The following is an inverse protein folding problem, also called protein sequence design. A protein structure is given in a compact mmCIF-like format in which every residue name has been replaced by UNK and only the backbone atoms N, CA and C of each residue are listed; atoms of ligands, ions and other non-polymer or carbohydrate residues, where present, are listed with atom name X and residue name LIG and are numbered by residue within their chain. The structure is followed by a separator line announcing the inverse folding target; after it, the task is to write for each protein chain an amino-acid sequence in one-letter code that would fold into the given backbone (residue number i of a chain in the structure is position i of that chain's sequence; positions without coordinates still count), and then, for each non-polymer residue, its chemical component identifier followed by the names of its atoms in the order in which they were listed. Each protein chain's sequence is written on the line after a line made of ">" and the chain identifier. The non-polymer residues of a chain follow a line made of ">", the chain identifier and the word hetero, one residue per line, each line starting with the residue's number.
data_IF_664498946500
#
_entry.id   IF_664498946500
#
_cell.length_a   1.000
_cell.length_b   1.000
_cell.length_c   1.000
_cell.angle_alpha   90.00
_cell.angle_beta   90.00
_cell.angle_gamma   90.00
#
_symmetry.space_group_name_H-M   'P 1'
#
loop_
_entity.id
_entity.type
_entity.pdbx_description
1 polymer ?
#
# COMPACT_ATOMS: atom_id res chain seq x y z
N UNK A 1 -17.54 -19.74 3.97
CA UNK A 1 -17.95 -19.24 2.48
C UNK A 1 -19.08 -19.40 1.62
N UNK A 2 -20.10 -18.23 1.42
CA UNK A 2 -21.21 -18.19 0.98
C UNK A 2 -21.50 -19.01 -0.64
N UNK A 3 -20.89 -19.82 -1.48
CA UNK A 3 -21.06 -20.25 -2.47
C UNK A 3 -21.99 -20.73 -3.01
N UNK A 4 -23.15 -20.70 -3.88
CA UNK A 4 -23.83 -22.00 -4.39
C UNK A 4 -23.54 -23.45 -4.93
N UNK A 5 -24.11 -24.71 -4.40
CA UNK A 5 -23.71 -25.36 -4.93
C UNK A 5 -25.19 -26.30 -5.65
N UNK A 6 -24.67 -26.73 -6.28
CA UNK A 6 -26.54 -27.40 -6.92
C UNK A 6 -27.02 -28.59 -6.15
N UNK A 7 -28.30 -28.64 -5.95
CA UNK A 7 -29.35 -29.46 -5.20
C UNK A 7 -29.15 -30.79 -5.74
N UNK A 8 -27.91 -31.95 -5.15
CA UNK A 8 -28.63 -33.26 -5.36
C UNK A 8 -30.02 -33.63 -5.35
N UNK A 9 -30.45 -34.79 -6.28
CA UNK A 9 -31.99 -35.14 -6.29
C UNK A 9 -32.62 -35.09 -5.29
N UNK A 10 -31.79 -35.87 -4.17
CA UNK A 10 -32.44 -35.85 -2.70
C UNK A 10 -33.09 -34.60 -2.38
N UNK A 11 -32.29 -33.63 -2.56
CA UNK A 11 -32.55 -32.07 -2.01
C UNK A 11 -33.98 -31.56 -2.38
N UNK A 12 -34.37 -31.72 -3.97
CA UNK A 12 -35.13 -31.24 -4.80
C UNK A 12 -36.75 -31.35 -4.13
N UNK A 13 -36.65 -32.71 -3.30
CA UNK A 13 -38.02 -32.95 -2.77
C UNK A 13 -38.40 -32.41 -1.33
N UNK A 14 -37.08 -31.74 -0.65
CA UNK A 14 -37.07 -30.91 0.71
C UNK A 14 -37.19 -29.31 0.23
N UNK A 15 -36.82 -28.95 -0.82
CA UNK A 15 -36.76 -27.91 -1.72
C UNK A 15 -38.87 -27.42 -1.77
N UNK A 16 -39.47 -28.20 -2.54
CA UNK A 16 -40.38 -27.99 -3.24
C UNK A 16 -41.44 -28.45 -1.61
N UNK A 17 -41.05 -28.96 -0.26
CA UNK A 17 -41.53 -28.49 0.58
C UNK A 17 -41.39 -27.77 1.48
N UNK A 18 -40.21 -26.94 1.75
CA UNK A 18 -39.76 -25.81 2.38
C UNK A 18 -40.34 -24.89 1.33
N UNK A 19 -40.30 -24.51 -0.31
CA UNK A 19 -41.47 -23.57 -0.52
C UNK A 19 -42.59 -23.26 -0.65
N UNK A 20 -43.01 -24.61 -0.60
CA UNK A 20 -44.63 -24.96 -0.49
C UNK A 20 -44.97 -24.76 1.18
N UNK A 21 -44.07 -24.77 1.84
CA UNK A 21 -44.35 -23.92 3.57
C UNK A 21 -43.90 -22.74 3.57
N UNK A 22 -43.31 -22.00 2.95
CA UNK A 22 -43.34 -20.65 2.59
C UNK A 22 -44.22 -19.69 2.43
N UNK A 23 -44.85 -20.35 0.97
CA UNK A 23 -45.77 -20.05 0.22
C UNK A 23 -47.27 -20.34 1.44
N UNK A 24 -47.03 -21.13 1.78
CA UNK A 24 -48.26 -21.44 2.58
C UNK A 24 -48.32 -20.49 4.11
N UNK A 25 -47.31 -20.33 4.49
CA UNK A 25 -47.02 -18.98 5.93
C UNK A 25 -47.06 -17.86 5.79
N UNK A 26 -46.74 -17.29 4.30
CA UNK A 26 -46.92 -16.13 3.85
C UNK A 26 -45.43 -15.55 4.61
N UNK A 27 -44.08 -16.24 4.33
CA UNK A 27 -42.93 -16.34 4.56
C UNK A 27 -42.76 -15.64 3.49
N UNK A 28 -42.20 -13.67 3.56
CA UNK A 28 -41.32 -12.98 2.25
C UNK A 28 -40.31 -13.11 2.56
N UNK A 29 -39.50 -13.55 3.81
CA UNK A 29 -38.10 -13.04 3.66
C UNK A 29 -36.98 -14.84 4.04
N UNK A 30 -36.38 -14.63 3.12
CA UNK A 30 -35.50 -15.55 3.08
C UNK A 30 -34.07 -15.44 3.14
N UNK A 31 -33.66 -15.17 4.13
CA UNK A 31 -32.12 -15.03 4.47
C UNK A 31 -30.72 -15.40 3.40
N UNK A 32 -29.50 -14.98 3.57
CA UNK A 32 -28.85 -15.18 2.68
C UNK A 32 -28.96 -16.62 2.32
N UNK A 33 -29.29 -17.60 3.03
CA UNK A 33 -28.78 -19.16 2.59
C UNK A 33 -30.14 -19.71 1.87
N UNK A 34 -31.26 -19.15 1.84
CA UNK A 34 -32.13 -19.51 0.80
C UNK A 34 -32.42 -19.79 -0.62
N UNK A 35 -33.00 -20.74 -1.15
CA UNK A 35 -33.22 -20.74 -2.24
C UNK A 35 -33.68 -19.92 -2.85
N UNK A 36 -32.67 -19.79 -3.74
CA UNK A 36 -32.85 -18.39 -4.99
C UNK A 36 -33.19 -19.77 -6.29
N UNK A 37 -33.82 -18.70 -7.14
CA UNK A 37 -34.34 -19.17 -8.06
C UNK A 37 -33.81 -18.07 -9.47
N UNK A 38 -33.15 -18.21 -10.58
CA UNK A 38 -32.43 -17.34 -11.72
C UNK A 38 -33.77 -17.87 -12.65
N UNK A 39 -34.07 -15.94 -12.37
CA UNK A 39 -35.23 -16.06 -13.48
C UNK A 39 -35.34 -15.74 -14.48
N UNK A 40 -33.91 -15.95 -15.93
CA UNK A 40 -33.71 -16.00 -16.44
C UNK A 40 -34.17 -17.28 -17.18
N UNK A 41 -33.08 -18.66 -16.54
CA UNK A 41 -32.83 -19.44 -16.70
C UNK A 41 -34.02 -20.58 -15.90
N UNK A 42 -34.69 -20.10 -15.02
CA UNK A 42 -35.89 -20.80 -14.08
C UNK A 42 -35.15 -21.93 -13.48
N UNK A 43 -33.58 -21.64 -13.24
CA UNK A 43 -32.91 -23.07 -12.39
C UNK A 43 -32.77 -22.53 -10.91
N UNK A 44 -32.57 -23.77 -10.39
CA UNK A 44 -32.96 -23.30 -8.35
C UNK A 44 -31.56 -23.78 -8.30
N UNK A 45 -31.19 -22.56 -7.52
CA UNK A 45 -29.71 -22.76 -6.76
C UNK A 45 -29.58 -22.90 -4.99
N UNK A 46 -28.90 -23.45 -4.39
CA UNK A 46 -29.29 -23.75 -3.20
C UNK A 46 -27.49 -23.03 -2.46
N UNK A 47 -27.55 -22.14 -1.54
CA UNK A 47 -26.26 -21.71 -0.95
C UNK A 47 -25.62 -22.84 -0.45
N UNK A 48 -24.07 -23.35 -0.29
CA UNK A 48 -23.33 -23.76 0.15
C UNK A 48 -22.61 -22.96 0.91
N UNK A 49 -22.46 -23.22 2.89
CA UNK A 49 -21.08 -23.26 3.11
C UNK A 49 -20.14 -23.90 3.33
N UNK A 50 -18.90 -23.32 2.93
CA UNK A 50 -17.19 -24.25 3.16
C UNK A 50 -16.50 -23.59 4.06
N UNK A 51 -16.45 -24.23 5.21
CA UNK A 51 -15.98 -23.65 5.96
C UNK A 51 -13.94 -23.60 5.52
N UNK A 52 -13.80 -22.12 5.47
CA UNK A 52 -12.12 -21.94 5.65
C UNK A 52 -11.98 -21.43 6.42
N UNK A 53 -10.66 -21.72 7.11
CA UNK A 53 -9.90 -21.64 8.37
C UNK A 53 -9.10 -20.23 7.93
N UNK A 54 -8.79 -19.46 9.32
CA UNK A 54 -8.36 -18.22 8.62
C UNK A 54 -7.04 -18.31 9.46
N UNK A 55 -5.86 -18.20 8.97
CA UNK A 55 -4.42 -18.12 9.36
C UNK A 55 -3.98 -17.02 9.75
N UNK A 56 -3.67 -16.26 10.96
CA UNK A 56 -3.30 -15.26 11.65
C UNK A 56 -4.32 -14.29 10.62
N UNK A 57 -5.74 -14.33 10.94
CA UNK A 57 -6.97 -13.57 10.16
C UNK A 57 -7.26 -13.22 8.72
N UNK A 58 -6.25 -14.33 7.90
CA UNK A 58 -6.72 -14.61 6.71
C UNK A 58 -7.38 -15.36 6.33
N UNK A 59 -8.08 -15.87 5.45
CA UNK A 59 -8.42 -17.06 4.47
C UNK A 59 -7.40 -18.02 3.91
N UNK A 60 -7.37 -19.11 4.90
CA UNK A 60 -6.04 -19.98 4.11
C UNK A 60 -6.65 -20.63 2.35
N UNK A 61 -5.73 -19.89 1.71
CA UNK A 61 -5.86 -20.12 0.08
C UNK A 61 -6.12 -21.34 -0.02
N UNK A 62 -5.16 -22.34 0.42
CA UNK A 62 -4.91 -23.99 0.14
C UNK A 62 -6.35 -25.26 0.77
N UNK A 63 -6.77 -24.11 1.58
CA UNK A 63 -8.27 -24.73 1.49
C UNK A 63 -9.57 -24.22 1.63
N UNK A 64 -9.40 -23.30 0.34
CA UNK A 64 -10.56 -22.46 0.01
C UNK A 64 -10.53 -23.53 -1.52
N UNK A 65 -11.93 -23.78 -1.55
CA UNK A 65 -12.49 -25.06 -2.65
C UNK A 65 -12.02 -24.50 -4.05
N UNK A 66 -12.37 -23.01 -3.93
CA UNK A 66 -12.34 -22.31 -5.40
C UNK A 66 -10.89 -21.77 -6.17
N UNK A 67 -9.66 -22.33 -5.12
CA UNK A 67 -8.19 -21.80 -5.11
C UNK A 67 -7.31 -23.35 -5.03
N UNK A 68 -8.03 -24.61 -4.56
CA UNK A 68 -7.37 -25.16 -4.50
C UNK A 68 -7.50 -26.86 -5.65
N UNK A 69 -8.66 -25.89 -6.21
CA UNK A 69 -9.51 -27.32 -7.25
C UNK A 69 -10.62 -27.81 -6.92
N UNK A 70 -11.20 -28.06 -6.17
CA UNK A 70 -12.31 -28.81 -5.57
C UNK A 70 -13.48 -28.30 -6.21
N UNK A 71 -13.75 -27.05 -6.39
CA UNK A 71 -14.65 -26.39 -6.62
C UNK A 71 -13.96 -25.78 -8.29
N UNK A 72 -15.07 -25.64 -9.43
CA UNK A 72 -14.46 -25.01 -10.86
C UNK A 72 -16.17 -24.10 -11.12
N UNK A 73 -15.80 -22.52 -11.16
CA UNK A 73 -16.86 -22.04 -11.65
C UNK A 73 -17.34 -22.25 -13.49
N UNK A 74 -16.31 -22.85 -13.86
CA UNK A 74 -16.19 -23.29 -15.57
C UNK A 74 -17.48 -24.65 -15.56
N UNK A 75 -17.36 -25.23 -14.13
CA UNK A 75 -17.70 -26.56 -14.51
C UNK A 75 -19.44 -26.40 -14.91
N UNK A 76 -19.96 -27.08 -15.76
CA UNK A 76 -21.13 -27.23 -16.19
C UNK A 76 -21.85 -28.10 -16.29
N UNK A 77 -22.80 -28.36 -16.29
CA UNK A 77 -24.01 -29.95 -16.23
C UNK A 77 -24.62 -29.76 -17.21
N UNK A 78 -25.42 -30.98 -17.89
CA UNK A 78 -26.19 -31.00 -18.83
C UNK A 78 -27.51 -31.27 -18.49
N UNK A 79 -28.53 -30.77 -18.93
CA UNK A 79 -30.15 -31.21 -18.58
C UNK A 79 -30.58 -31.05 -17.27
N UNK A 80 -29.93 -29.41 -16.75
CA UNK A 80 -29.72 -29.52 -15.18
C UNK A 80 -31.28 -29.55 -14.73
N UNK A 81 -31.79 -29.88 -13.53
CA UNK A 81 -33.36 -30.08 -13.04
C UNK A 81 -34.39 -30.50 -14.00
N UNK A 82 -33.83 -31.17 -15.21
CA UNK A 82 -34.46 -31.86 -16.21
C UNK A 82 -35.23 -30.48 -17.55
N UNK A 83 -34.33 -29.66 -16.82
CA UNK A 83 -33.90 -28.41 -18.24
C UNK A 83 -33.58 -28.43 -19.60
N UNK A 84 -34.09 -28.57 -20.56
CA UNK A 84 -32.86 -28.68 -21.56
C UNK A 84 -31.80 -27.90 -21.86
N UNK A 85 -30.55 -28.48 -22.04
CA UNK A 85 -29.44 -27.19 -22.49
C UNK A 85 -28.26 -27.41 -21.17
N UNK A 86 -26.97 -26.71 -21.73
CA UNK A 86 -26.50 -26.55 -20.44
C UNK A 86 -25.78 -25.34 -19.82
N UNK A 87 -25.84 -25.37 -18.08
CA UNK A 87 -26.18 -24.44 -17.50
C UNK A 87 -24.34 -24.53 -16.76
N UNK A 88 -24.20 -23.79 -15.84
CA UNK A 88 -22.56 -23.58 -15.19
C UNK A 88 -23.14 -24.54 -13.53
N UNK A 89 -22.71 -25.29 -12.76
CA UNK A 89 -23.06 -25.80 -11.70
C UNK A 89 -23.13 -25.21 -10.57
N UNK A 90 -21.97 -24.05 -10.51
CA UNK A 90 -21.48 -23.36 -9.68
C UNK A 90 -22.34 -21.86 -9.95
N UNK A 91 -22.69 -21.20 -9.07
CA UNK A 91 -23.03 -19.46 -9.51
C UNK A 91 -22.97 -18.51 -7.59
N UNK A 92 -22.08 -17.53 -8.39
CA UNK A 92 -22.10 -16.66 -7.17
C UNK A 92 -23.00 -15.85 -7.32
N UNK A 93 -23.66 -16.13 -5.35
CA UNK A 93 -24.81 -15.92 -5.02
C UNK A 93 -24.68 -14.43 -4.31
N UNK A 94 -23.75 -13.97 -3.87
CA UNK A 94 -23.49 -12.46 -3.53
C UNK A 94 -22.01 -12.32 -3.96
N UNK A 95 -21.69 -10.89 -4.43
CA UNK A 95 -19.97 -10.34 -4.73
C UNK A 95 -19.79 -9.57 -3.61
N UNK A 96 -20.96 -9.61 -1.86
CA UNK A 96 -20.30 -8.33 -0.93
C UNK A 96 -19.38 -9.10 -0.23
N UNK A 97 -18.47 -8.28 -0.31
CA UNK A 97 -17.50 -8.08 0.93
C UNK A 97 -18.52 -9.28 2.35
N UNK A 98 -18.35 -10.69 2.72
CA UNK A 98 -18.99 -11.22 3.61
C UNK A 98 -19.06 -12.87 4.00
N UNK A 99 -18.02 -13.21 2.40
CA UNK A 99 -18.24 -15.04 2.57
C UNK A 99 -17.69 -15.27 3.98
N UNK A 100 -16.64 -15.07 4.69
CA UNK A 100 -16.24 -15.75 6.20
C UNK A 100 -16.70 -15.60 7.03
N UNK A 101 -17.47 -16.19 7.75
CA UNK A 101 -18.22 -16.25 8.92
C UNK A 101 -17.55 -16.57 10.16
N UNK A 102 -17.05 -15.42 10.73
CA UNK A 102 -16.11 -15.68 12.13
C UNK A 102 -17.09 -16.88 13.06
N UNK A 103 -15.88 -18.37 13.28
CA UNK A 103 -16.51 -18.83 15.02
C UNK A 103 -15.94 -18.26 15.89
N UNK A 104 -17.31 -18.15 16.63
CA UNK A 104 -16.19 -17.67 18.16
C UNK A 104 -15.36 -18.38 18.81
N UNK A 105 -14.76 -17.88 19.70
CA UNK A 105 -13.81 -18.54 20.05
C UNK A 105 -14.13 -18.80 20.96
N UNK A 106 -13.87 -20.49 21.16
CA UNK A 106 -14.61 -21.46 22.16
C UNK A 106 -14.71 -21.05 23.61
N UNK A 107 -13.50 -20.30 23.88
CA UNK A 107 -13.65 -19.28 24.76
C UNK A 107 -13.33 -17.91 25.26
N UNK A 108 -14.59 -16.79 25.25
CA UNK A 108 -14.23 -15.57 24.82
C UNK A 108 -13.56 -15.02 26.21
N UNK A 109 -13.68 -15.93 27.37
CA UNK A 109 -13.10 -14.98 28.53
C UNK A 109 -11.44 -15.80 28.89
N UNK A 110 -11.17 -16.19 28.02
CA UNK A 110 -9.71 -16.41 27.87
C UNK A 110 -8.57 -15.51 28.34
N UNK A 111 -7.85 -15.79 28.98
CA UNK A 111 -6.77 -14.67 30.00
C UNK A 111 -6.17 -14.39 28.61
N UNK A 112 -5.33 -13.50 28.66
CA UNK A 112 -4.50 -12.75 27.38
C UNK A 112 -2.93 -14.10 27.86
N UNK A 113 -2.31 -14.41 26.70
CA UNK A 113 -1.12 -14.98 26.98
C UNK A 113 0.50 -14.02 26.95
N UNK A 114 0.72 -14.08 28.06
CA UNK A 114 1.81 -13.55 27.77
C UNK A 114 3.16 -13.63 26.75
N UNK A 115 3.23 -12.88 25.69
CA UNK A 115 4.39 -13.06 24.69
C UNK A 115 5.96 -12.30 24.64
N UNK A 116 6.60 -13.23 24.79
CA UNK A 116 7.67 -12.86 24.31
C UNK A 116 9.01 -13.38 23.06
N UNK A 117 9.61 -12.31 22.24
CA UNK A 117 10.19 -12.90 21.13
C UNK A 117 11.42 -12.50 21.47
N UNK A 118 12.37 -12.58 20.41
CA UNK A 118 13.73 -12.48 20.04
C UNK A 118 14.32 -12.76 18.81
N UNK A 119 15.01 -12.12 18.18
CA UNK A 119 15.69 -11.70 17.37
C UNK A 119 16.91 -11.05 16.98
N UNK A 120 17.90 -11.44 16.04
CA UNK A 120 19.14 -10.80 15.56
C UNK A 120 19.18 -10.03 14.51
N UNK A 121 19.74 -8.58 14.88
CA UNK A 121 20.01 -7.63 13.00
C UNK A 121 21.19 -8.12 12.93
N UNK A 122 21.63 -7.24 11.46
CA UNK A 122 22.98 -7.09 11.41
C UNK A 122 23.03 -6.17 10.10
N UNK A 123 23.84 -6.28 10.14
CA UNK A 123 24.24 -5.35 8.74
C UNK A 123 25.63 -5.46 8.13
N UNK A 124 25.89 -5.35 6.60
CA UNK A 124 27.18 -5.44 6.26
C UNK A 124 27.28 -4.41 4.83
N UNK A 125 28.70 -3.76 5.17
CA UNK A 125 28.91 -2.55 4.20
C UNK A 125 30.09 -3.12 4.00
N UNK A 126 30.43 -2.92 2.48
CA UNK A 126 31.79 -3.26 1.41
C UNK A 126 31.66 -1.75 0.98
N UNK A 127 32.94 -1.19 0.51
CA UNK A 127 33.42 -0.03 -0.09
C UNK A 127 34.34 0.00 -0.57
N UNK A 128 34.82 0.47 -1.99
CA UNK A 128 36.00 0.19 -2.60
C UNK A 128 36.23 1.58 -3.48
N UNK A 129 37.18 2.46 -2.54
CA UNK A 129 37.74 3.46 -4.02
C UNK A 129 38.07 3.26 -5.09
N UNK A 130 37.75 3.36 -6.44
CA UNK A 130 37.98 2.98 -7.91
C UNK A 130 38.97 4.06 -7.95
N UNK A 131 39.20 5.71 -7.49
CA UNK A 131 39.94 6.37 -7.40
C UNK A 131 39.69 7.41 -5.84
N UNK A 132 40.75 8.25 -5.70
CA UNK A 132 40.88 9.31 -4.98
C UNK A 132 39.63 9.93 -4.77
N UNK A 133 38.79 10.29 -6.20
CA UNK A 133 37.38 10.78 -6.42
C UNK A 133 36.55 9.96 -6.64
N UNK A 134 36.59 8.97 -6.82
CA UNK A 134 35.50 7.92 -6.70
C UNK A 134 35.47 6.69 -6.11
N UNK A 135 34.23 6.26 -5.48
CA UNK A 135 33.55 4.90 -4.52
C UNK A 135 32.18 4.27 -5.14
N UNK A 136 32.60 2.96 -5.11
CA UNK A 136 31.49 1.95 -5.09
C UNK A 136 31.23 1.37 -3.47
N UNK A 137 30.08 1.41 -3.48
CA UNK A 137 29.66 0.87 -2.29
C UNK A 137 28.41 0.12 -2.09
N UNK A 138 28.63 -1.03 -1.40
CA UNK A 138 27.27 -1.87 -1.24
C UNK A 138 27.00 -2.07 0.49
N UNK A 139 25.43 -2.07 0.57
CA UNK A 139 24.93 -2.09 1.90
C UNK A 139 24.30 -3.07 1.93
N UNK A 140 24.04 -4.24 3.05
CA UNK A 140 23.27 -4.69 3.20
C UNK A 140 22.26 -4.68 4.55
N UNK A 141 21.46 -5.22 4.97
CA UNK A 141 21.22 -4.72 6.74
C UNK A 141 19.93 -5.56 6.76
N UNK A 142 19.65 -6.21 7.49
CA UNK A 142 18.50 -7.20 8.26
C UNK A 142 18.17 -6.88 9.52
N UNK A 143 17.00 -5.73 9.89
CA UNK A 143 16.68 -5.19 10.64
C UNK A 143 15.28 -5.76 11.21
N UNK A 144 14.88 -6.12 12.76
CA UNK A 144 13.67 -6.86 13.66
C UNK A 144 13.14 -5.47 13.89
N UNK A 145 11.44 -5.13 14.11
CA UNK A 145 10.92 -4.93 14.73
C UNK A 145 9.89 -5.52 15.30
N UNK A 146 9.79 -5.56 16.60
CA UNK A 146 8.49 -6.12 17.37
C UNK A 146 7.10 -5.22 17.29
N UNK A 147 6.24 -5.72 17.11
CA UNK A 147 4.84 -5.63 17.21
C UNK A 147 4.88 -4.34 18.45
N UNK A 148 4.46 -3.09 18.49
CA UNK A 148 4.07 -2.07 19.81
C UNK A 148 2.78 -2.85 19.97
N UNK A 149 3.04 -2.29 21.56
CA UNK A 149 1.66 -2.37 22.06
C UNK A 149 0.47 -2.10 21.45
N UNK A 150 0.33 -0.58 20.54
CA UNK A 150 -1.17 -0.60 19.87
C UNK A 150 -1.19 -1.34 19.12
N UNK A 151 -0.18 -2.04 18.10
CA UNK A 151 -0.60 -3.34 17.09
C UNK A 151 -0.80 -4.54 17.69
N UNK A 152 -0.55 -4.82 18.81
CA UNK A 152 -0.96 -6.26 19.83
C UNK A 152 -2.28 -5.63 20.33
N UNK A 153 -2.59 -4.28 20.56
CA UNK A 153 -4.33 -4.18 21.39
C UNK A 153 -5.01 -3.66 20.52
N UNK A 154 -4.55 -3.21 19.55
CA UNK A 154 -6.05 -2.68 18.63
C UNK A 154 -6.81 -3.42 17.77
N UNK A 155 -6.99 -4.19 18.36
CA UNK A 155 -8.15 -5.26 17.29
C UNK A 155 -9.43 -4.63 18.45
N UNK A 156 -9.50 -3.30 18.77
CA UNK A 156 -10.54 -2.71 20.03
C UNK A 156 -11.72 -2.10 19.89
N UNK A 157 -12.09 -2.65 18.00
CA UNK A 157 -13.53 -2.21 17.61
C UNK A 157 -14.58 -3.12 17.67
N UNK A 158 -14.89 -3.79 18.95
CA UNK A 158 -15.84 -5.07 19.62
C UNK A 158 -16.20 -6.05 18.78
N UNK A 159 -15.46 -7.33 19.14
CA UNK A 159 -16.22 -8.28 18.86
C UNK A 159 -15.87 -8.51 17.12
N UNK A 160 -15.26 -8.21 16.36
CA UNK A 160 -14.79 -8.71 15.14
C UNK A 160 -13.72 -9.56 15.31
N UNK A 161 -14.20 -10.66 15.38
CA UNK A 161 -13.44 -11.80 15.42
C UNK A 161 -12.16 -12.68 14.39
N UNK A 162 -12.35 -11.80 13.14
CA UNK A 162 -11.50 -11.96 12.15
C UNK A 162 -9.81 -11.86 12.73
N UNK A 163 -9.58 -11.16 13.56
CA UNK A 163 -8.09 -11.11 13.96
C UNK A 163 -7.99 -11.51 15.38
N UNK A 164 -8.61 -12.05 16.09
CA UNK A 164 -8.88 -12.87 17.64
C UNK A 164 -8.11 -14.25 17.75
N UNK A 165 -7.09 -14.05 17.92
CA UNK A 165 -5.95 -14.95 18.75
C UNK A 165 -4.59 -14.97 17.52
N UNK A 166 -4.77 -14.00 16.43
CA UNK A 166 -3.47 -13.67 15.26
C UNK A 166 -2.49 -13.83 16.14
N UNK A 167 -1.75 -14.21 15.93
CA UNK A 167 -0.17 -14.31 16.60
C UNK A 167 0.85 -13.65 16.05
N UNK A 168 0.66 -11.88 16.26
CA UNK A 168 1.36 -10.84 15.17
C UNK A 168 2.85 -11.18 15.39
N UNK A 169 3.64 -11.64 14.05
CA UNK A 169 5.01 -12.09 14.58
C UNK A 169 6.05 -10.92 14.15
N UNK A 170 7.25 -10.62 14.38
CA UNK A 170 8.50 -9.66 14.17
C UNK A 170 8.28 -9.03 13.18
N UNK A 171 8.16 -8.21 12.44
CA UNK A 171 8.50 -7.47 10.91
C UNK A 171 9.79 -8.04 10.88
N UNK A 172 10.54 -8.16 9.71
CA UNK A 172 12.19 -8.21 9.36
C UNK A 172 12.00 -7.51 7.82
N UNK A 173 12.83 -6.56 7.75
CA UNK A 173 13.42 -5.80 7.23
C UNK A 173 14.35 -6.11 6.46
N UNK A 174 14.93 -6.96 5.24
CA UNK A 174 15.54 -6.78 4.38
C UNK A 174 15.66 -5.75 3.65
N UNK A 175 17.35 -5.26 3.77
CA UNK A 175 17.51 -3.85 2.70
C UNK A 175 18.92 -4.21 2.01
N UNK A 176 18.88 -3.83 0.60
CA UNK A 176 20.18 -3.63 0.04
C UNK A 176 20.03 -2.33 -0.72
N UNK A 177 21.10 -1.88 -1.16
CA UNK A 177 21.47 -0.66 -1.55
C UNK A 177 23.31 -0.55 -2.29
N UNK A 178 23.28 -0.48 -3.64
CA UNK A 178 24.50 -0.31 -4.47
C UNK A 178 24.43 0.96 -4.85
N UNK A 179 25.24 1.72 -4.85
CA UNK A 179 25.81 2.73 -4.86
C UNK A 179 27.59 3.29 -5.47
N UNK A 180 26.98 4.40 -6.16
CA UNK A 180 28.33 4.86 -6.68
C UNK A 180 28.72 6.87 -6.49
N UNK A 181 29.28 6.74 -5.98
CA UNK A 181 29.76 8.11 -5.88
C UNK A 181 31.25 9.01 -6.64
N UNK A 182 30.83 10.08 -7.38
CA UNK A 182 32.23 11.11 -7.51
C UNK A 182 32.07 12.48 -7.16
N UNK A 183 33.49 12.76 -7.06
CA UNK A 183 34.12 14.15 -6.30
C UNK A 183 34.33 14.74 -8.11
N UNK A 184 33.67 15.75 -8.38
CA UNK A 184 34.01 16.40 -9.35
C UNK A 184 34.18 17.47 -9.91
N UNK A 185 34.88 17.90 -8.23
CA UNK A 185 35.33 19.31 -7.88
C UNK A 185 36.90 19.42 -8.29
N UNK A 186 37.01 20.68 -8.90
CA UNK A 186 38.70 20.95 -9.76
C UNK A 186 38.24 20.66 -10.96
N UNK A 187 37.67 19.79 -11.32
CA UNK A 187 37.74 18.54 -12.62
C UNK A 187 36.97 19.74 -13.73
N UNK A 188 35.84 20.59 -13.16
CA UNK A 188 34.87 21.84 -13.76
C UNK A 188 35.52 23.09 -13.36
N UNK A 189 35.86 24.08 -14.47
CA UNK A 189 36.29 24.78 -13.78
C UNK A 189 35.70 25.57 -13.51
N UNK A 190 36.34 26.47 -12.09
CA UNK A 190 35.55 27.20 -10.82
C UNK A 190 34.56 26.79 -10.39
N UNK A 191 34.40 25.45 -10.08
CA UNK A 191 33.79 24.47 -9.25
C UNK A 191 34.22 24.22 -8.16
N UNK A 192 34.58 24.64 -7.10
CA UNK A 192 35.03 24.56 -5.78
C UNK A 192 35.19 22.67 -5.20
N UNK A 193 33.36 22.50 -4.81
CA UNK A 193 32.61 21.81 -4.68
C UNK A 193 32.14 21.11 -5.73
N UNK A 194 31.71 19.86 -6.07
CA UNK A 194 31.18 19.24 -7.06
C UNK A 194 30.79 17.46 -7.03
N UNK A 195 29.91 17.26 -6.33
CA UNK A 195 29.76 15.50 -6.12
C UNK A 195 28.53 15.41 -6.74
N UNK A 196 28.61 13.95 -7.36
CA UNK A 196 27.30 13.64 -7.81
C UNK A 196 27.00 12.05 -6.95
N UNK A 197 25.97 11.54 -6.49
CA UNK A 197 25.91 10.20 -5.74
C UNK A 197 24.81 9.44 -6.52
N UNK A 198 24.80 8.09 -7.25
CA UNK A 198 23.45 7.49 -7.32
C UNK A 198 23.70 6.59 -6.70
N UNK A 199 22.57 5.93 -6.51
CA UNK A 199 22.19 4.62 -5.58
C UNK A 199 20.76 4.01 -6.27
N UNK A 200 20.95 2.58 -6.44
CA UNK A 200 20.00 1.47 -6.24
C UNK A 200 19.84 1.25 -4.81
N UNK A 201 18.67 1.26 -4.66
CA UNK A 201 18.12 0.42 -3.15
C UNK A 201 16.84 -0.87 -3.38
N UNK A 202 16.89 -1.42 -2.86
CA UNK A 202 15.86 -2.87 -3.05
C UNK A 202 15.65 -2.87 -0.87
N UNK A 203 14.61 -2.61 -1.08
CA UNK A 203 13.99 -3.40 0.45
C UNK A 203 12.80 -4.22 0.69
N UNK A 204 13.11 -5.69 1.12
CA UNK A 204 11.79 -6.23 1.78
C UNK A 204 11.00 -6.36 3.28
N UNK A 205 10.61 -5.88 3.09
CA UNK A 205 10.20 -5.88 4.96
C UNK A 205 9.09 -6.99 4.74
N UNK A 206 9.16 -8.27 5.26
CA UNK A 206 8.45 -9.39 5.69
C UNK A 206 7.44 -9.19 6.62
N UNK A 207 6.23 -9.79 6.86
CA UNK A 207 5.58 -9.91 8.03
C UNK A 207 5.17 -8.39 8.36
N UNK A 208 4.75 -7.58 7.32
CA UNK A 208 4.50 -6.04 7.15
C UNK A 208 3.55 -5.85 8.14
N UNK A 209 3.02 -4.97 9.45
CA UNK A 209 2.04 -4.97 10.15
C UNK A 209 1.78 -3.34 8.88
N UNK A 210 0.00 -3.20 8.98
CA UNK A 210 -0.36 -2.00 8.51
C UNK A 210 -1.78 -2.29 9.10
N UNK A 211 -2.91 -1.37 8.87
CA UNK A 211 -4.16 -1.30 9.21
C UNK A 211 -5.03 -0.94 8.72
N UNK A 212 -6.33 -1.98 8.85
CA UNK A 212 -7.69 -1.94 7.98
C UNK A 212 -8.23 -0.34 8.10
N UNK A 213 -9.33 -1.08 7.57
CA UNK A 213 -10.13 0.69 7.36
C UNK A 213 -10.90 0.53 8.76
N UNK A 214 -10.81 -0.24 9.66
CA UNK A 214 -11.50 -0.41 10.67
C UNK A 214 -10.39 -0.03 12.10
N UNK A 215 -9.20 0.39 11.74
CA UNK A 215 -7.79 0.51 12.49
C UNK A 215 -7.28 -0.61 13.10
N UNK A 216 -7.70 -2.12 12.18
CA UNK A 216 -7.27 -2.82 13.58
C UNK A 216 -6.16 -3.40 12.40
N UNK A 217 -5.05 -3.76 13.15
CA UNK A 217 -3.63 -4.51 12.71
C UNK A 217 -3.91 -5.44 12.31
N UNK A 218 -3.48 -5.56 10.85
CA UNK A 218 -3.73 -6.49 9.86
C UNK A 218 -1.72 -6.84 9.35
N UNK A 219 -1.65 -8.21 8.97
CA UNK A 219 -0.30 -8.58 8.68
C UNK A 219 -0.38 -9.02 7.16
N UNK A 220 0.75 -8.21 6.61
CA UNK A 220 0.50 -8.61 5.06
C UNK A 220 2.09 -9.95 5.15
N UNK A 221 1.72 -10.53 4.11
CA UNK A 221 3.68 -11.57 4.09
C UNK A 221 4.74 -10.81 3.40
N UNK A 222 4.76 -9.50 2.60
CA UNK A 222 5.55 -8.87 2.33
C UNK A 222 5.39 -7.51 1.93
N UNK A 223 6.22 -6.54 2.06
CA UNK A 223 6.00 -5.28 1.47
C UNK A 223 7.40 -4.80 0.65
N UNK A 224 7.60 -4.58 -0.52
CA UNK A 224 8.73 -4.31 -1.21
C UNK A 224 8.87 -2.92 -2.27
N UNK A 225 9.90 -2.50 -1.87
CA UNK A 225 10.42 -0.85 -2.32
C UNK A 225 11.25 -0.88 -3.15
N UNK A 226 11.61 -0.51 -4.31
CA UNK A 226 12.82 -0.17 -4.35
C UNK A 226 12.79 0.62 -5.91
N UNK A 227 13.90 1.46 -5.78
CA UNK A 227 14.26 2.67 -6.65
C UNK A 227 15.45 3.01 -7.06
N UNK A 228 15.44 3.87 -7.28
CA UNK A 228 17.02 4.78 -7.90
C UNK A 228 16.95 6.37 -6.89
N UNK A 229 18.18 6.66 -6.47
CA UNK A 229 18.15 7.96 -6.17
C UNK A 229 19.41 8.96 -6.42
N UNK A 230 19.21 9.97 -6.91
CA UNK A 230 20.56 10.45 -7.22
C UNK A 230 20.32 11.92 -6.60
N UNK A 231 21.64 11.74 -6.65
CA UNK A 231 22.12 13.47 -5.70
C UNK A 231 23.33 14.14 -6.44
N UNK A 232 22.98 15.71 -6.72
CA UNK A 232 24.30 16.21 -7.10
C UNK A 232 24.11 17.19 -6.16
N UNK A 233 25.53 17.66 -6.42
CA UNK A 233 25.86 19.74 -5.57
C UNK A 233 27.06 20.07 -6.55
N UNK A 234 27.22 21.20 -6.57
CA UNK A 234 28.15 22.50 -7.04
C UNK A 234 28.06 23.60 -6.32
N UNK A 235 29.03 24.02 -6.33
CA UNK A 235 29.53 25.01 -5.36
C UNK A 235 30.46 25.76 -6.17
N UNK A 236 30.70 26.90 -6.64
CA UNK A 236 32.01 27.91 -6.96
C UNK A 236 32.22 29.08 -6.21
N UNK A 237 31.57 29.16 -5.12
CA UNK A 237 31.63 29.88 -4.24
C UNK A 237 30.57 31.49 -4.18
N UNK A 238 30.52 31.31 -5.83
CA UNK A 238 29.48 32.74 -6.15
C UNK A 238 28.09 31.66 -6.48
N UNK A 239 28.09 31.03 -7.34
CA UNK A 239 27.28 30.36 -7.32
C UNK A 239 27.31 29.02 -7.15
N UNK A 240 26.18 28.08 -6.73
CA UNK A 240 25.73 27.04 -6.31
C UNK A 240 24.26 26.41 -6.69
N UNK A 241 24.33 25.41 -6.55
CA UNK A 241 23.05 24.25 -6.79
C UNK A 241 23.27 22.76 -6.57
N UNK A 242 22.00 22.56 -5.92
CA UNK A 242 21.63 21.45 -5.43
C UNK A 242 20.50 20.41 -6.42
N UNK A 243 20.72 19.08 -6.75
CA UNK A 243 19.85 18.54 -7.17
C UNK A 243 19.85 17.34 -6.28
N UNK A 244 18.31 16.93 -6.14
CA UNK A 244 17.84 15.30 -6.02
C UNK A 244 16.91 15.12 -6.55
N UNK A 245 16.74 13.95 -6.89
CA UNK A 245 16.02 12.69 -7.62
C UNK A 245 15.44 11.56 -7.21
N UNK A 246 14.58 11.67 -6.91
CA UNK A 246 14.62 9.73 -6.87
C UNK A 246 12.98 8.96 -7.73
N UNK A 247 13.62 7.91 -8.09
CA UNK A 247 12.23 7.37 -9.33
C UNK A 247 12.18 5.84 -8.53
N UNK A 248 10.87 5.79 -8.32
CA UNK A 248 10.19 4.23 -8.15
C UNK A 248 10.62 3.21 -8.95
N UNK A 249 10.83 2.67 -8.67
CA UNK A 249 10.61 1.03 -9.74
C UNK A 249 10.00 -0.01 -9.26
N UNK A 250 9.35 0.08 -7.76
CA UNK A 250 8.78 -0.91 -7.14
C UNK A 250 8.26 -0.53 -5.49
N UNK A 251 7.09 -0.78 -5.71
CA UNK A 251 5.97 -0.29 -4.79
C UNK A 251 5.10 -1.47 -4.41
N UNK A 252 5.39 -2.49 -3.93
CA UNK A 252 4.03 -3.83 -3.76
C UNK A 252 4.19 -4.15 -2.33
N UNK A 253 2.81 -4.49 -1.93
CA UNK A 253 2.29 -5.19 -1.06
C UNK A 253 2.14 -6.51 -1.58
N UNK A 254 2.28 -7.69 -0.97
CA UNK A 254 2.14 -8.77 -1.18
C UNK A 254 1.43 -9.66 -0.50
N UNK A 255 0.53 -10.44 -0.13
CA UNK A 255 -0.53 -11.55 0.22
C UNK A 255 -1.06 -12.13 -0.29
N UNK A 256 -0.95 -13.56 -0.64
CA UNK A 256 -1.69 -14.36 -1.21
C UNK A 256 -3.08 -14.58 -0.46
N UNK A 257 -3.20 -14.89 0.90
CA UNK A 257 -4.34 -15.14 1.64
C UNK A 257 -5.19 -13.55 1.27
N UNK A 258 -4.79 -12.81 1.61
CA UNK A 258 -5.49 -11.43 1.97
C UNK A 258 -6.10 -11.41 0.61
N UNK A 259 -5.44 -11.69 -0.83
CA UNK A 259 -5.97 -11.45 -2.07
C UNK A 259 -7.08 -12.35 -2.42
N UNK A 260 -7.14 -13.83 -1.13
CA UNK A 260 -8.29 -14.68 -1.43
C UNK A 260 -8.96 -13.88 -1.05
N UNK A 261 -9.13 -13.44 0.17
CA UNK A 261 -10.41 -12.65 1.12
C UNK A 261 -10.73 -11.48 -0.09
N UNK A 262 -10.08 -10.83 -0.64
CA UNK A 262 -10.43 -10.03 -1.43
C UNK A 262 -11.08 -10.38 -2.65
N UNK A 263 -11.02 -11.95 -3.68
CA UNK A 263 -11.96 -12.55 -4.23
C UNK A 263 -11.72 -13.72 -4.04
N UNK A 264 -12.72 -13.78 -2.98
CA UNK A 264 -12.89 -15.39 -2.33
C UNK A 264 -13.51 -16.53 -3.54
N UNK A 265 -13.94 -16.36 -4.93
CA UNK A 265 -14.68 -17.17 -5.92
C UNK A 265 -13.35 -17.04 -7.27
N UNK A 266 -13.20 -15.48 -7.33
CA UNK A 266 -12.27 -15.95 -8.90
C UNK A 266 -11.39 -15.64 -9.41
N UNK A 267 -10.12 -16.07 -7.98
CA UNK A 267 -9.38 -15.51 -8.20
C UNK A 267 -8.35 -13.81 -9.09
N UNK A 268 -9.18 -13.40 -8.93
CA UNK A 268 -9.27 -12.04 -9.49
C UNK A 268 -8.38 -11.03 -9.10
N UNK A 269 -8.27 -11.03 -8.26
CA UNK A 269 -6.82 -10.32 -7.36
C UNK A 269 -5.75 -11.73 -7.02
N UNK A 270 -4.50 -10.34 -7.74
CA UNK A 270 -2.95 -11.09 -7.58
C UNK A 270 -2.61 -10.81 -6.25
N UNK A 271 -1.75 -11.77 -6.04
CA UNK A 271 -0.70 -11.68 -4.45
C UNK A 271 0.06 -10.60 -4.20
N UNK A 272 0.28 -10.02 -5.18
CA UNK A 272 1.06 -8.81 -5.14
C UNK A 272 0.44 -7.37 -6.05
N UNK A 273 0.34 -6.62 -5.02
CA UNK A 273 -0.52 -5.07 -5.45
C UNK A 273 0.09 -3.89 -5.59
N UNK A 274 0.39 -3.23 -6.57
CA UNK A 274 1.18 -1.67 -6.70
C UNK A 274 0.20 -0.91 -5.08
N UNK A 275 1.01 -0.37 -4.59
CA UNK A 275 0.86 0.66 -3.38
C UNK A 275 -0.21 -0.36 -2.22
N UNK A 276 -0.75 -0.96 -2.44
CA UNK A 276 -1.24 -1.91 -1.21
C UNK A 276 -2.61 -2.83 -1.74
N UNK A 277 -3.21 -3.13 -0.60
CA UNK A 277 -4.75 -4.11 -1.35
C UNK A 277 -5.91 -3.20 -1.10
N UNK A 278 -7.11 -3.18 -1.27
CA UNK A 278 -8.09 -2.66 -1.05
C UNK A 278 -8.34 -2.57 0.83
N UNK A 279 -9.18 -1.95 1.24
CA UNK A 279 -8.88 -1.85 2.68
C UNK A 279 -7.93 -2.16 3.95
N UNK A 280 -6.83 -1.49 3.08
CA UNK A 280 -5.32 -1.26 3.67
C UNK A 280 -5.26 0.38 3.76
N UNK A 281 -4.17 0.60 4.73
CA UNK A 281 -4.14 2.20 5.44
C UNK A 281 -3.05 2.22 4.08
N UNK A 282 -2.04 1.60 4.22
CA UNK A 282 -0.44 1.43 3.09
C UNK A 282 -1.38 1.53 1.65
N UNK A 283 -2.69 1.05 1.41
CA UNK A 283 -3.16 1.36 -0.09
C UNK A 283 -3.53 2.64 -0.32
N UNK A 284 -3.44 3.74 0.30
CA UNK A 284 -3.71 5.10 0.35
C UNK A 284 -2.10 5.80 -0.07
N UNK A 285 -0.72 5.49 0.37
CA UNK A 285 0.67 5.51 0.26
C UNK A 285 1.62 5.44 -0.53
N UNK A 286 0.58 5.43 -2.08
CA UNK A 286 1.56 4.88 -3.33
C UNK A 286 2.56 6.25 -3.52
N UNK A 287 3.82 6.24 -3.55
CA UNK A 287 4.94 7.26 -3.81
C UNK A 287 4.18 7.52 -5.14
N UNK A 288 4.58 8.90 -5.70
CA UNK A 288 5.01 9.10 -6.95
C UNK A 288 5.58 8.40 -7.55
N UNK A 289 5.63 8.20 -9.27
CA UNK A 289 6.91 7.94 -9.87
C UNK A 289 7.93 8.50 -9.87
N UNK A 290 8.15 9.32 -9.64
CA UNK A 290 9.40 10.31 -9.27
C UNK A 290 9.24 11.55 -8.73
N UNK A 291 9.95 12.23 -7.84
CA UNK A 291 10.35 13.34 -7.42
C UNK A 291 11.41 14.18 -7.79
N UNK A 292 11.58 15.19 -7.73
CA UNK A 292 13.16 16.32 -7.96
C UNK A 292 12.85 17.17 -7.16
N UNK A 293 13.95 17.82 -6.82
CA UNK A 293 13.93 19.12 -5.64
C UNK A 293 15.62 19.36 -6.42
N UNK A 294 15.08 20.77 -6.86
CA UNK A 294 16.33 21.40 -7.46
C UNK A 294 16.32 22.69 -6.50
N UNK A 295 17.75 22.90 -6.03
CA UNK A 295 17.94 24.70 -5.20
C UNK A 295 18.91 24.94 -6.07
N UNK A 296 18.90 26.23 -6.71
CA UNK A 296 19.66 27.01 -7.62
C UNK A 296 19.94 28.47 -6.47
N UNK A 297 21.02 29.14 -6.40
CA UNK A 297 21.30 30.14 -6.01
C UNK A 297 22.66 30.80 -6.25
N UNK A 298 22.96 32.07 -5.71
CA UNK A 298 23.96 33.44 -6.02
C UNK A 298 24.35 33.67 -4.95
N UNK A 299 25.82 33.74 -4.61
CA UNK A 299 26.55 34.98 -3.56
C UNK A 299 27.04 35.84 -3.80
N UNK A 300 25.99 36.82 -3.88
CA UNK A 300 26.45 38.79 -4.77
C UNK A 300 27.01 39.49 -3.76
N UNK A 301 27.38 40.69 -4.25
CA UNK A 301 28.24 41.32 -4.00
C UNK A 301 29.88 41.21 -3.37
N UNK A 302 30.50 42.05 -2.88
CA UNK A 302 31.82 41.90 -3.11
C UNK A 302 32.13 41.15 -1.69
N UNK A 303 31.47 40.94 -0.55
CA UNK A 303 31.75 39.98 0.51
C UNK A 303 30.75 38.46 0.37
N UNK A 304 30.19 38.38 -0.47
CA UNK A 304 29.27 37.47 -0.89
C UNK A 304 28.28 37.65 0.28
N UNK A 305 27.71 38.48 0.82
CA UNK A 305 26.84 38.76 2.35
C UNK A 305 25.36 38.67 1.64
N UNK A 306 25.14 38.69 0.00
CA UNK A 306 23.37 38.52 -0.33
C UNK A 306 23.58 37.17 -0.96
N UNK A 307 23.13 36.20 -0.39
CA UNK A 307 22.46 35.13 -0.79
C UNK A 307 21.36 35.10 -1.23
N UNK A 308 21.26 34.87 -2.91
CA UNK A 308 19.53 34.35 -3.37
C UNK A 308 19.80 33.28 -3.84
N UNK A 309 18.33 33.15 -4.07
CA UNK A 309 18.12 31.37 -4.69
C UNK A 309 16.66 31.48 -4.99
N UNK A 310 16.42 30.01 -5.88
CA UNK A 310 14.96 29.64 -5.99
C UNK A 310 15.21 27.74 -5.91
N UNK A 311 14.21 27.70 -5.10
CA UNK A 311 14.04 25.78 -4.83
C UNK A 311 12.66 26.06 -5.55
N UNK A 312 13.30 24.41 -6.52
CA UNK A 312 11.80 23.89 -7.44
C UNK A 312 11.53 22.30 -6.93
N UNK A 313 10.78 22.75 -6.28
CA UNK A 313 9.97 20.87 -5.91
C UNK A 313 8.86 20.42 -6.76
N UNK A 314 8.93 19.38 -7.63
CA UNK A 314 8.73 18.33 -8.21
C UNK A 314 7.87 17.10 -7.74
N UNK A 315 6.89 16.68 -8.20
CA UNK A 315 6.60 15.32 -8.01
C UNK A 315 5.68 15.09 -8.94
N UNK A 316 5.87 13.84 -9.80
CA UNK A 316 5.24 13.21 -10.63
C UNK A 316 3.92 12.46 -10.20
N UNK A 317 2.51 12.06 -11.26
CA UNK A 317 1.25 11.85 -10.69
C UNK A 317 1.77 10.35 -9.91
N UNK A 318 0.89 9.66 -9.26
CA UNK A 318 0.90 8.44 -8.79
C UNK A 318 0.07 7.54 -9.67
N UNK A 319 0.61 6.29 -9.92
CA UNK A 319 -0.74 5.67 -11.13
C UNK A 319 -0.56 4.56 -10.46
N UNK A 320 -1.44 3.28 -10.56
CA UNK A 320 -2.10 2.22 -10.73
C UNK A 320 -2.23 1.58 -11.30
N UNK A 321 -1.67 1.18 -12.37
CA UNK A 321 -2.02 0.69 -13.75
C UNK A 321 -3.49 -0.77 -13.84
N UNK A 322 -2.34 -1.31 -12.97
CA UNK A 322 -2.52 -2.97 -12.42
C UNK A 322 -4.05 -2.81 -11.67
N UNK A 323 -4.43 -1.95 -10.93
CA UNK A 323 -5.84 -1.51 -10.37
C UNK A 323 -6.86 -1.09 -11.36
N UNK A 324 -6.04 -0.49 -12.54
CA UNK A 324 -6.92 0.44 -13.10
C UNK A 324 -7.29 -0.82 -14.39
N UNK A 325 -6.30 -1.74 -14.57
CA UNK A 325 -7.09 -3.15 -15.33
C UNK A 325 -7.50 -4.28 -14.80
N UNK A 326 -7.93 -3.94 -13.23
CA UNK A 326 -8.88 -5.15 -12.41
C UNK A 326 -10.20 -4.19 -12.68
N UNK A 327 -10.24 -3.42 -12.54
CA UNK A 327 -11.27 -2.11 -12.23
C UNK A 327 -12.40 -2.58 -13.62
N UNK A 328 -10.89 -1.80 -14.74
CA UNK A 328 -11.86 -2.32 -16.27
C UNK A 328 -12.71 -3.36 -16.56
N UNK A 329 -12.12 -4.46 -16.02
CA UNK A 329 -12.18 -6.11 -16.41
C UNK A 329 -13.26 -6.69 -15.04
N UNK A 330 -13.83 -5.17 -14.46
CA UNK A 330 -14.70 -5.79 -13.38
C UNK A 330 -14.62 -6.22 -12.38
N UNK A 331 -13.68 -6.26 -11.55
CA UNK A 331 -12.88 -6.79 -10.29
C UNK A 331 -12.98 -5.54 -9.11
N UNK A 332 -14.31 -5.27 -8.67
CA UNK A 332 -15.06 -3.76 -7.67
C UNK A 332 -14.26 -4.97 -7.05
N UNK A 333 -13.91 -5.44 -6.18
CA UNK A 333 -12.89 -6.07 -4.95
C UNK A 333 -12.02 -5.57 -4.82
N UNK A 334 -10.86 -5.24 -5.55
CA UNK A 334 -9.75 -4.49 -5.87
C UNK A 334 -9.71 -3.25 -5.69
N UNK A 335 -10.98 -2.22 -5.30
CA UNK A 335 -11.41 -1.16 -5.01
C UNK A 335 -12.85 -0.64 -4.02
N UNK A 336 -12.21 -0.55 -2.96
CA UNK A 336 -13.55 -0.44 -1.56
C UNK A 336 -13.67 0.77 -1.73
N UNK A 337 -15.04 1.66 -1.47
CA UNK A 337 -15.38 2.88 -1.55
C UNK A 337 -15.00 3.54 -0.01
N UNK A 338 -14.30 2.70 1.13
CA UNK A 338 -13.98 2.98 2.35
C UNK A 338 -12.91 3.80 2.12
N UNK A 339 -11.66 3.23 1.62
CA UNK A 339 -10.09 4.52 1.21
C UNK A 339 -9.59 4.40 0.20
N UNK A 340 -9.66 5.67 -0.44
CA UNK A 340 -9.56 5.71 -2.14
C UNK A 340 -7.84 6.02 -1.96
N UNK A 341 -6.50 5.47 -2.53
CA UNK A 341 -5.62 6.21 -2.96
C UNK A 341 -5.66 7.48 -3.27
N UNK A 342 -5.21 8.21 -2.76
CA UNK A 342 -5.14 9.56 -3.81
C UNK A 342 -3.67 9.78 -4.91
N UNK A 343 -4.21 9.83 -5.71
CA UNK A 343 -3.58 9.34 -7.17
C UNK A 343 -2.91 10.85 -7.09
N UNK A 344 -2.16 11.63 -6.41
CA UNK A 344 -1.52 12.51 -6.39
C UNK A 344 -1.34 13.39 -8.23
N UNK A 345 -1.93 14.70 -8.29
CA UNK A 345 -1.59 14.71 -9.66
C UNK A 345 -0.27 15.04 -9.34
N UNK A 346 0.42 15.80 -10.67
CA UNK A 346 1.63 16.51 -10.59
C UNK A 346 1.68 17.73 -10.53
N UNK A 347 2.53 17.68 -9.07
CA UNK A 347 2.49 19.49 -8.41
C UNK A 347 4.55 19.91 -9.05
N UNK A 348 3.63 21.24 -9.15
CA UNK A 348 5.48 21.92 -8.92
C UNK A 348 5.23 23.06 -8.49
N UNK A 349 5.99 23.50 -7.07
CA UNK A 349 6.14 24.19 -6.46
C UNK A 349 7.47 25.09 -7.01
N UNK A 350 7.43 26.63 -6.62
CA UNK A 350 8.47 27.18 -6.83
C UNK A 350 8.22 28.15 -5.32
N UNK A 351 9.89 28.06 -5.05
CA UNK A 351 10.05 28.66 -3.51
C UNK A 351 11.33 29.92 -3.78
N UNK A 352 11.59 31.34 -3.63
CA UNK A 352 12.42 31.98 -4.00
C UNK A 352 12.83 32.59 -2.09
N UNK A 353 14.51 32.69 -2.10
CA UNK A 353 14.70 32.84 -0.94
C UNK A 353 16.03 34.07 -1.38
N UNK A 354 16.29 35.30 -0.40
CA UNK A 354 17.23 35.92 -0.36
C UNK A 354 17.82 35.92 1.31
N UNK A 355 18.96 35.94 1.24
CA UNK A 355 19.40 36.56 3.01
C UNK A 355 20.82 36.95 3.15
N UNK A 356 20.72 38.11 3.51
CA UNK A 356 21.41 39.12 3.50
C UNK A 356 21.84 39.56 4.93
N UNK A 357 23.37 39.39 4.84
CA UNK A 357 24.37 38.84 6.52
C UNK A 357 24.47 40.10 6.95
N UNK A 358 24.62 40.95 7.50
CA UNK A 358 24.91 42.03 7.75
C UNK A 358 26.79 41.78 8.49
N UNK A 359 26.43 40.68 9.01
CA UNK A 359 28.11 40.12 9.66
C UNK A 359 28.06 39.12 10.35
N UNK A 360 28.94 38.32 11.05
CA UNK A 360 28.93 37.00 11.81
C UNK A 360 28.25 36.50 12.31
N UNK A 361 27.38 37.40 13.66
CA UNK A 361 26.55 37.32 14.54
C UNK A 361 25.13 37.80 14.08
N UNK A 362 24.96 38.49 12.99
CA UNK A 362 23.18 38.97 12.41
C UNK A 362 23.11 38.68 11.48
N UNK A 363 21.92 38.70 10.79
CA UNK A 363 21.11 37.97 8.93
C UNK A 363 19.52 38.54 9.08
N UNK A 364 19.02 38.59 8.03
CA UNK A 364 17.75 38.65 7.59
C UNK A 364 17.57 38.02 6.51
N UNK A 365 16.78 37.18 6.71
CA UNK A 365 16.33 36.17 5.29
C UNK A 365 15.08 36.39 5.31
N UNK A 366 14.50 36.50 3.97
CA UNK A 366 13.42 36.81 3.11
C UNK A 366 12.80 35.51 2.47
N UNK A 367 11.57 34.83 2.52
CA UNK A 367 11.30 33.91 1.56
C UNK A 367 10.24 33.63 1.16
N UNK A 368 9.78 33.50 0.29
CA UNK A 368 8.26 33.36 -0.41
C UNK A 368 8.10 32.03 -1.30
N UNK A 369 7.96 31.01 -0.40
CA UNK A 369 7.50 29.64 -0.94
C UNK A 369 5.93 29.83 -1.82
N UNK A 370 5.82 28.37 -2.59
CA UNK A 370 5.13 28.84 -3.22
C UNK A 370 4.31 29.73 -4.29
N UNK A 371 5.16 30.68 -4.75
CA UNK A 371 5.55 31.90 -5.62
C UNK A 371 4.16 31.68 -6.22
N UNK A 372 3.73 30.78 -7.67
CA UNK A 372 2.58 30.44 -8.15
C UNK A 372 1.37 30.20 -7.87
N UNK A 373 1.22 30.61 -6.05
CA UNK A 373 0.11 29.98 -5.79
C UNK A 373 -0.86 29.10 -5.78
N UNK A 374 0.24 27.70 -6.17
CA UNK A 374 -0.58 26.66 -6.44
C UNK A 374 -1.32 26.10 -5.53
N UNK A 375 -2.79 25.63 -5.30
CA UNK A 375 -3.55 24.36 -4.96
C UNK A 375 -2.54 23.13 -5.12
N UNK A 376 -2.07 22.64 -4.15
CA UNK A 376 -1.64 21.40 -4.16
C UNK A 376 -2.12 20.30 -2.53
N UNK A 377 -1.74 19.55 -3.07
CA UNK A 377 -1.90 18.01 -1.81
C UNK A 377 -0.58 17.47 -1.72
N UNK A 378 -0.07 17.10 -0.80
CA UNK A 378 1.64 16.61 -0.34
C UNK A 378 1.29 15.35 -0.62
N UNK A 379 2.17 14.92 -1.49
CA UNK A 379 2.02 13.14 -2.26
C UNK A 379 2.37 12.43 -0.76
N UNK A 380 1.49 10.97 -0.57
CA UNK A 380 1.85 10.31 0.81
C UNK A 380 0.75 11.19 2.07
N UNK A 381 0.29 11.97 1.75
CA UNK A 381 -0.95 12.66 2.82
C UNK A 381 -1.98 11.64 2.73
N UNK A 382 -2.50 11.04 4.10
CA UNK A 382 -3.09 10.08 4.38
C UNK A 382 -4.59 11.21 4.51
N UNK A 383 -4.55 12.23 4.73
CA UNK A 383 -5.90 13.18 4.95
C UNK A 383 -5.57 14.15 3.54
N UNK A 384 -6.84 15.00 2.86
CA UNK A 384 -6.74 15.37 1.65
C UNK A 384 -6.93 16.58 2.04
N UNK A 385 -5.62 17.03 3.06
CA UNK A 385 -5.09 18.43 3.37
C UNK A 385 -4.30 19.55 2.44
N UNK A 386 -4.77 20.46 1.63
CA UNK A 386 -4.22 21.24 0.88
C UNK A 386 -3.15 21.59 0.98
N UNK A 387 -2.23 21.84 1.23
CA UNK A 387 -0.33 22.15 1.46
C UNK A 387 -0.68 23.69 1.27
N UNK A 388 0.04 25.05 2.06
CA UNK A 388 -0.15 25.94 2.27
C UNK A 388 -0.05 27.01 0.85
N UNK A 389 -0.64 27.57 0.57
CA UNK A 389 -0.80 28.72 -0.58
C UNK A 389 0.53 29.20 -0.50
N UNK A 390 0.40 30.54 -1.08
CA UNK A 390 1.48 31.46 -1.54
C UNK A 390 1.88 32.58 -0.04
N UNK A 391 3.25 32.00 0.92
CA UNK A 391 3.50 32.53 1.96
C UNK A 391 5.10 33.21 1.91
N UNK A 392 5.04 34.40 2.66
CA UNK A 392 6.54 35.49 2.84
C UNK A 392 6.40 35.38 4.08
N UNK A 393 7.75 35.48 4.45
CA UNK A 393 7.84 34.88 5.80
C UNK A 393 9.95 35.62 5.78
N UNK A 394 9.69 36.47 7.00
CA UNK A 394 10.84 37.12 7.05
C UNK A 394 11.58 36.81 8.73
N UNK A 395 12.73 36.25 8.65
CA UNK A 395 13.30 35.71 9.77
C UNK A 395 14.83 36.65 10.24
N UNK A 396 14.60 36.65 11.03
CA UNK A 396 15.93 37.85 11.85
C UNK A 396 16.71 36.80 12.51
N UNK A 397 17.81 36.81 12.84
CA UNK A 397 19.14 35.73 13.04
C UNK A 397 20.22 36.34 13.98
N UNK A 398 20.36 36.72 15.09
CA UNK A 398 21.31 37.29 15.86
C UNK A 398 21.53 35.96 17.36
N UNK A 399 23.27 35.83 16.96
CA UNK A 399 23.88 35.15 17.95
C UNK A 399 24.54 35.46 18.54
N UNK A 400 24.67 35.74 19.69
CA UNK A 400 25.69 36.54 21.01
C UNK A 400 26.78 35.65 21.50
#
# INVERSE_FOLDING_TARGET
>A
MASAIWSAPDFQQAWNELMDYQERNNIVDGGLLSPYRDRPTGLKYVGIEKEVPLIDGKADRNQNPFYNGSNDFHETVENPQGLGGTANKYRIYDTSFGAYRLKPATNPWRRPVKRRADAWSGQFVASYALSERSRVYMRFGSMVRFPSLYESASNTYGINEYFAGSTIKPERNEAWEIGYGHNLGGLLQNLELADVKISYFHNTIHNFYDRSTTLESIQFDRKIISGIEFQARADSGRYFGNFGMTYRLRQDMCDKDYAVMLSPYQNRIPACMPGGFSSSLSFTSLQPKYSINLDLGARLLEQKNLEVGARLRYHSRAENKKMDSLLRAGASEAYIYGIRPYYWDPVKLLDLYAEYRFDKNASIRVAAENVTDRYYIDPLSKSPMPGPGRTIMMDVSVNF
#
